data_IF_466556889214
#
_entry.id   IF_466556889214
#
_cell.length_a   1.000
_cell.length_b   1.000
_cell.length_c   1.000
_cell.angle_alpha   90.00
_cell.angle_beta   90.00
_cell.angle_gamma   90.00
#
_symmetry.space_group_name_H-M   'P 1'
#
loop_
_entity.id
_entity.type
_entity.pdbx_description
1 polymer ?
#
# COMPACT_ATOMS: atom_id res chain seq x y z
N UNK A 1 -2.88 -3.15 -24.11
CA UNK A 1 -3.24 -2.33 -25.20
C UNK A 1 -2.15 -1.42 -26.54
N UNK A 2 -1.77 -1.69 -27.27
CA UNK A 2 -1.29 -0.30 -27.82
C UNK A 2 -1.67 0.54 -29.05
N UNK A 3 -1.55 1.40 -29.33
CA UNK A 3 -1.86 2.44 -30.00
C UNK A 3 -1.03 2.97 -30.90
N UNK A 4 -0.43 3.09 -32.44
CA UNK A 4 0.44 3.76 -32.84
C UNK A 4 0.09 4.92 -33.61
N UNK A 5 0.63 5.94 -33.22
CA UNK A 5 0.43 7.70 -34.14
C UNK A 5 1.37 7.61 -34.72
N UNK A 6 0.85 7.95 -36.24
CA UNK A 6 1.88 7.92 -37.63
C UNK A 6 1.91 9.58 -38.03
N UNK A 7 3.31 9.92 -38.43
CA UNK A 7 2.84 11.39 -38.80
C UNK A 7 2.81 12.77 -38.23
N UNK A 8 3.55 12.36 -37.10
CA UNK A 8 3.51 13.70 -35.87
C UNK A 8 4.04 15.08 -36.54
N UNK A 9 3.76 15.83 -36.54
CA UNK A 9 4.60 17.10 -37.06
C UNK A 9 4.98 17.62 -36.42
N UNK A 10 4.71 17.71 -35.08
CA UNK A 10 5.29 18.27 -33.65
C UNK A 10 4.80 17.37 -32.42
N UNK A 11 6.15 17.44 -31.42
CA UNK A 11 6.04 16.68 -29.90
C UNK A 11 4.68 16.99 -29.35
N UNK A 12 4.05 18.65 -29.31
CA UNK A 12 3.02 18.66 -28.49
C UNK A 12 2.01 18.06 -29.32
N UNK A 13 1.95 17.60 -30.62
CA UNK A 13 0.83 16.07 -30.36
C UNK A 13 1.08 15.04 -29.89
N UNK A 14 1.79 14.59 -29.26
CA UNK A 14 2.08 13.64 -28.74
C UNK A 14 1.34 13.82 -27.04
N UNK A 15 1.26 14.84 -26.46
CA UNK A 15 0.63 15.49 -25.20
C UNK A 15 -1.00 15.41 -25.84
N UNK A 16 -1.37 16.11 -27.06
CA UNK A 16 -2.75 15.83 -27.29
C UNK A 16 -3.48 14.44 -27.11
N UNK A 17 -2.68 13.30 -27.84
CA UNK A 17 -3.15 12.10 -27.95
C UNK A 17 -3.06 11.27 -26.24
N UNK A 18 -2.45 11.74 -25.98
CA UNK A 18 -2.03 11.28 -24.62
C UNK A 18 -3.04 11.80 -23.32
N UNK A 19 -3.79 12.86 -23.76
CA UNK A 19 -4.69 13.51 -23.21
C UNK A 19 -6.28 13.09 -23.54
N UNK A 20 -6.23 12.94 -24.64
CA UNK A 20 -7.52 12.18 -25.56
C UNK A 20 -7.79 10.76 -25.06
N UNK A 21 -7.10 10.17 -24.74
CA UNK A 21 -6.69 8.50 -24.56
C UNK A 21 -7.18 8.51 -22.63
N UNK A 22 -6.44 9.36 -21.88
CA UNK A 22 -6.87 9.38 -20.70
C UNK A 22 -8.28 9.73 -20.60
N UNK A 23 -8.82 10.75 -21.55
CA UNK A 23 -10.12 11.73 -21.18
C UNK A 23 -11.15 10.50 -21.47
N UNK A 24 -11.01 9.60 -22.89
CA UNK A 24 -11.54 8.79 -23.30
C UNK A 24 -12.34 7.41 -22.23
N UNK A 25 -11.51 7.45 -21.08
CA UNK A 25 -11.14 6.24 -19.81
C UNK A 25 -11.99 7.04 -18.82
N UNK A 26 -12.38 8.91 -19.26
CA UNK A 26 -12.78 9.05 -17.74
C UNK A 26 -14.58 9.03 -17.62
N UNK A 27 -15.14 8.69 -19.15
CA UNK A 27 -16.42 8.37 -19.50
C UNK A 27 -16.88 7.03 -18.57
N UNK A 28 -17.65 6.77 -18.34
CA UNK A 28 -18.11 5.28 -17.61
C UNK A 28 -18.77 4.40 -18.99
N UNK A 29 -18.20 3.48 -18.94
CA UNK A 29 -18.72 2.04 -19.75
C UNK A 29 -19.88 2.07 -19.75
N UNK A 30 -20.95 1.63 -20.53
CA UNK A 30 -22.41 0.91 -19.88
C UNK A 30 -22.11 -0.39 -20.50
N UNK A 31 -22.34 -1.48 -19.61
CA UNK A 31 -22.01 -3.12 -20.03
C UNK A 31 -22.96 -3.15 -19.33
N UNK A 32 -23.77 -4.25 -19.99
CA UNK A 32 -24.88 -4.95 -19.31
C UNK A 32 -26.18 -4.33 -18.84
N UNK A 33 -26.29 -2.78 -18.80
CA UNK A 33 -27.00 -2.11 -18.10
C UNK A 33 -26.78 -1.60 -16.61
N UNK A 34 -25.01 -1.72 -16.54
CA UNK A 34 -24.40 -1.50 -15.55
C UNK A 34 -23.21 -0.16 -16.16
N UNK A 35 -23.39 1.13 -15.14
CA UNK A 35 -21.87 1.44 -15.66
C UNK A 35 -20.59 1.28 -14.68
N UNK A 36 -19.43 0.74 -15.41
CA UNK A 36 -18.38 0.99 -15.15
C UNK A 36 -17.68 1.85 -15.17
N UNK A 37 -16.83 2.43 -14.52
CA UNK A 37 -15.71 3.55 -14.10
C UNK A 37 -14.80 2.38 -14.62
N UNK A 38 -13.85 2.96 -15.29
CA UNK A 38 -12.45 2.12 -15.70
C UNK A 38 -11.31 3.69 -15.82
N UNK A 39 -10.46 3.54 -15.17
CA UNK A 39 -9.12 4.51 -15.29
C UNK A 39 -7.98 3.32 -16.56
N UNK A 40 -7.12 4.36 -17.11
CA UNK A 40 -6.05 4.29 -17.85
C UNK A 40 -4.88 4.80 -17.34
N UNK A 41 -3.93 4.00 -17.76
CA UNK A 41 -2.29 4.48 -17.13
C UNK A 41 -1.42 4.06 -18.54
N UNK A 42 -1.28 5.30 -19.30
CA UNK A 42 -0.62 5.35 -20.84
C UNK A 42 0.94 6.14 -20.26
N UNK A 43 1.80 4.76 -21.22
CA UNK A 43 3.40 4.98 -21.32
C UNK A 43 3.59 5.49 -22.69
N UNK A 44 4.00 6.30 -23.11
CA UNK A 44 4.36 6.84 -24.44
C UNK A 44 5.71 6.96 -24.93
N UNK A 45 6.01 6.51 -25.76
CA UNK A 45 7.92 6.44 -26.28
C UNK A 45 7.46 6.83 -27.91
N UNK A 46 8.40 7.81 -28.15
CA UNK A 46 8.51 8.63 -29.70
C UNK A 46 9.86 8.21 -30.28
N UNK A 47 9.50 7.31 -31.48
CA UNK A 47 10.77 7.55 -32.84
C UNK A 47 10.80 8.94 -33.37
N UNK A 48 12.52 8.97 -34.09
CA UNK A 48 13.50 8.25 -33.12
C UNK A 48 13.94 8.71 -31.64
N UNK A 49 13.24 9.61 -31.51
CA UNK A 49 13.86 10.24 -30.10
C UNK A 49 14.00 9.18 -29.14
N UNK A 50 13.23 8.25 -28.35
CA UNK A 50 13.33 7.47 -27.31
C UNK A 50 13.54 5.99 -27.87
N UNK A 51 13.65 5.84 -29.10
CA UNK A 51 14.44 4.41 -29.66
C UNK A 51 15.01 4.04 -31.11
N UNK A 52 15.51 3.27 -31.45
CA UNK A 52 15.94 3.16 -32.67
C UNK A 52 15.22 1.83 -33.59
N UNK A 53 14.54 1.11 -32.69
CA UNK A 53 13.54 0.23 -33.19
C UNK A 53 12.41 -0.11 -32.37
N UNK A 54 11.56 -1.19 -32.72
CA UNK A 54 10.21 -1.22 -32.45
C UNK A 54 10.18 -1.74 -31.25
N UNK A 55 11.37 -2.67 -31.02
CA UNK A 55 11.05 -3.81 -29.90
C UNK A 55 11.78 -2.36 -28.58
N UNK A 56 12.55 -1.69 -28.44
CA UNK A 56 12.83 -0.89 -27.56
C UNK A 56 11.29 0.20 -27.82
N UNK A 57 11.18 0.67 -28.64
CA UNK A 57 9.82 1.35 -28.21
C UNK A 57 8.55 1.20 -27.66
N UNK A 58 8.45 -0.12 -27.84
CA UNK A 58 7.00 -0.71 -26.87
C UNK A 58 7.96 -1.48 -25.42
N UNK A 59 9.03 -1.36 -25.29
CA UNK A 59 9.80 -1.31 -24.04
C UNK A 59 9.78 -0.18 -23.23
N UNK A 60 9.76 1.12 -23.77
CA UNK A 60 10.16 2.53 -23.17
C UNK A 60 8.85 2.29 -23.26
N UNK A 61 7.72 2.61 -24.01
CA UNK A 61 6.56 2.88 -23.73
C UNK A 61 5.51 2.06 -22.24
N UNK A 62 6.28 0.51 -22.25
CA UNK A 62 5.64 0.01 -21.01
C UNK A 62 6.40 0.41 -19.93
N UNK A 63 7.75 0.91 -19.76
CA UNK A 63 7.88 1.32 -19.13
C UNK A 63 7.64 2.34 -18.16
N UNK A 64 7.22 3.63 -19.09
CA UNK A 64 6.25 4.98 -18.73
C UNK A 64 4.79 4.50 -18.44
N UNK A 65 3.96 3.46 -19.17
CA UNK A 65 2.99 3.24 -18.20
C UNK A 65 3.30 2.82 -17.08
N UNK A 66 3.67 1.76 -16.60
CA UNK A 66 4.28 1.67 -15.26
C UNK A 66 4.55 2.38 -14.59
N UNK A 67 5.37 3.69 -14.74
CA UNK A 67 5.65 5.30 -13.87
C UNK A 67 4.20 6.02 -14.16
N UNK A 68 3.68 5.64 -15.01
CA UNK A 68 1.93 6.80 -14.68
C UNK A 68 1.23 5.70 -13.89
N UNK A 69 1.43 4.21 -13.41
CA UNK A 69 0.15 3.37 -12.71
C UNK A 69 0.86 3.94 -11.44
N UNK A 70 2.29 4.06 -11.14
CA UNK A 70 2.94 4.48 -10.03
C UNK A 70 2.63 5.43 -9.54
N UNK A 71 2.26 6.99 -10.51
CA UNK A 71 2.69 8.40 -10.22
C UNK A 71 1.13 8.46 -10.02
N UNK A 72 0.16 8.18 -9.41
CA UNK A 72 -1.28 8.75 -9.10
C UNK A 72 -2.34 7.79 -10.19
N UNK A 73 -1.96 6.55 -11.26
CA UNK A 73 -3.03 6.16 -12.27
C UNK A 73 -3.42 7.38 -13.41
N UNK A 74 -4.56 6.68 -13.87
CA UNK A 74 -5.46 7.53 -14.77
C UNK A 74 -4.31 8.68 -15.59
N UNK A 75 -3.33 8.69 -15.76
CA UNK A 75 -3.17 9.52 -16.13
C UNK A 75 -1.41 9.06 -17.62
N UNK A 76 -0.77 9.98 -18.83
CA UNK A 76 0.03 9.59 -19.46
C UNK A 76 1.15 9.77 -18.63
N UNK A 77 2.27 9.27 -18.93
CA UNK A 77 3.67 9.09 -19.05
C UNK A 77 4.10 9.71 -20.15
N UNK A 78 5.26 10.31 -20.91
CA UNK A 78 6.42 10.07 -21.44
C UNK A 78 7.37 9.35 -21.55
N UNK A 79 8.12 8.71 -21.93
CA UNK A 79 9.04 8.16 -21.70
C UNK A 79 10.44 8.95 -21.44
N UNK A 80 11.30 8.95 -20.16
CA UNK A 80 12.15 9.53 -19.86
C UNK A 80 13.07 8.48 -19.45
N UNK A 81 14.66 8.56 -19.98
CA UNK A 81 15.43 7.25 -19.72
C UNK A 81 15.67 7.15 -18.07
N UNK A 82 15.62 7.80 -16.90
CA UNK A 82 15.32 7.78 -15.99
C UNK A 82 14.87 6.73 -15.32
N UNK A 83 13.36 6.50 -16.45
CA UNK A 83 12.41 5.63 -15.69
C UNK A 83 12.60 3.94 -15.86
N UNK A 84 13.79 3.87 -16.58
CA UNK A 84 14.89 2.51 -16.54
C UNK A 84 15.22 2.27 -15.31
N UNK A 85 16.03 3.20 -14.43
CA UNK A 85 16.35 2.80 -13.40
C UNK A 85 15.49 2.74 -11.66
N UNK A 86 14.31 3.78 -12.26
CA UNK A 86 13.35 3.25 -11.20
C UNK A 86 12.54 2.12 -11.57
N UNK A 87 12.74 1.34 -12.91
CA UNK A 87 11.75 -0.04 -12.80
C UNK A 87 12.64 -0.97 -12.39
N UNK A 88 14.33 -0.74 -12.43
CA UNK A 88 15.63 -1.76 -11.97
C UNK A 88 15.36 -1.37 -10.89
N UNK A 89 15.14 -0.50 -10.06
CA UNK A 89 15.10 -0.42 -7.92
C UNK A 89 14.06 -1.05 -7.96
N UNK A 90 12.74 -1.16 -8.50
CA UNK A 90 11.41 -2.19 -7.89
C UNK A 90 11.53 -3.14 -8.33
N UNK A 91 12.17 -3.38 -9.17
CA UNK A 91 12.36 -5.10 -9.58
C UNK A 91 13.18 -5.64 -8.39
N UNK A 92 14.28 -4.88 -8.21
CA UNK A 92 15.07 -5.36 -7.19
C UNK A 92 14.66 -5.74 -5.50
N UNK A 93 13.56 -4.43 -5.49
CA UNK A 93 12.93 -4.24 -4.43
C UNK A 93 11.63 -5.57 -4.22
N UNK A 94 11.21 -6.27 -5.19
CA UNK A 94 10.27 -6.65 -5.39
C UNK A 94 10.92 -8.39 -4.87
N UNK A 95 12.21 -8.56 -5.36
CA UNK A 95 12.92 -9.84 -5.19
C UNK A 95 13.61 -10.22 -3.93
N UNK A 96 14.04 -8.70 -3.28
CA UNK A 96 14.43 -8.34 -1.99
C UNK A 96 13.05 -8.64 -0.91
N UNK A 97 12.05 -8.36 -1.06
CA UNK A 97 11.08 -8.50 -0.09
C UNK A 97 10.37 -9.52 -0.12
N UNK A 98 10.27 -10.79 -1.42
CA UNK A 98 10.24 -11.70 -1.03
C UNK A 98 11.10 -12.84 -0.44
N UNK A 99 11.90 -12.63 -0.45
CA UNK A 99 13.14 -13.38 0.60
C UNK A 99 13.12 -12.30 2.18
N UNK A 100 12.60 -11.67 2.28
CA UNK A 100 13.05 -10.49 3.65
C UNK A 100 12.49 -10.87 4.97
N UNK A 101 10.93 -12.16 4.91
CA UNK A 101 9.78 -12.45 6.25
C UNK A 101 10.91 -13.71 6.37
N UNK A 102 11.57 -14.52 5.41
CA UNK A 102 12.02 -15.40 5.63
C UNK A 102 13.60 -15.60 5.71
N UNK A 103 14.12 -14.73 5.77
CA UNK A 103 15.25 -14.01 6.05
C UNK A 103 15.62 -13.90 7.20
N UNK A 104 14.63 -12.70 8.09
CA UNK A 104 14.84 -12.55 9.27
C UNK A 104 15.09 -10.83 9.10
N UNK A 105 15.20 -9.90 7.62
CA UNK A 105 15.18 -8.82 7.73
C UNK A 105 14.26 -7.81 8.21
N UNK A 106 13.40 -8.55 8.39
CA UNK A 106 12.26 -7.59 9.07
C UNK A 106 12.23 -7.13 10.53
N UNK A 107 11.89 -6.29 11.07
CA UNK A 107 12.25 -6.34 12.37
C UNK A 107 11.01 -4.63 12.72
N UNK A 108 10.26 -5.07 14.40
CA UNK A 108 9.80 -4.13 14.67
C UNK A 108 10.36 -2.84 15.79
N UNK A 109 10.35 -1.42 15.10
CA UNK A 109 10.69 -0.52 15.84
C UNK A 109 9.12 0.36 16.85
N UNK A 110 9.28 0.66 18.22
CA UNK A 110 8.10 0.95 18.87
C UNK A 110 8.08 2.27 19.34
N UNK A 111 7.06 3.28 18.37
CA UNK A 111 7.18 4.31 19.21
C UNK A 111 6.16 4.79 20.49
N UNK A 112 6.50 5.11 21.45
CA UNK A 112 5.42 5.67 22.39
C UNK A 112 4.40 6.58 22.37
N UNK A 113 3.32 6.37 22.79
CA UNK A 113 2.56 7.37 23.12
C UNK A 113 1.97 7.51 24.66
N UNK A 114 2.51 8.48 24.64
CA UNK A 114 2.04 9.22 26.14
C UNK A 114 0.61 9.67 26.22
N UNK A 115 0.00 9.01 27.60
CA UNK A 115 -0.79 10.27 28.48
C UNK A 115 -0.88 11.55 28.81
N UNK A 116 -1.25 12.43 27.77
CA UNK A 116 -0.30 14.15 28.35
C UNK A 116 -1.04 14.50 29.60
N UNK A 117 -1.68 13.85 30.38
CA UNK A 117 -1.95 14.28 31.87
C UNK A 117 -0.98 14.15 33.01
N UNK A 118 -0.70 12.51 32.91
CA UNK A 118 0.40 12.09 33.19
C UNK A 118 1.50 11.90 32.80
N UNK A 119 1.87 12.27 31.65
CA UNK A 119 3.23 11.53 30.91
C UNK A 119 3.64 9.77 31.28
N UNK A 120 2.66 8.98 31.10
CA UNK A 120 2.92 7.81 31.12
C UNK A 120 2.83 7.25 29.41
N UNK A 121 3.09 6.16 29.19
CA UNK A 121 3.49 5.51 28.18
C UNK A 121 2.09 4.56 28.64
N UNK A 122 1.14 5.08 27.74
CA UNK A 122 -0.45 4.05 27.60
C UNK A 122 -0.22 2.89 26.43
N UNK A 123 0.74 3.43 25.28
CA UNK A 123 0.16 2.46 24.01
C UNK A 123 1.74 2.63 23.52
N UNK A 124 2.29 1.56 22.76
CA UNK A 124 3.20 1.72 21.50
C UNK A 124 2.70 1.38 20.24
N UNK A 125 2.94 2.24 19.14
CA UNK A 125 3.10 2.38 17.77
C UNK A 125 4.17 1.14 17.04
N UNK A 126 3.82 -0.03 16.78
CA UNK A 126 4.36 -0.99 15.91
C UNK A 126 4.83 -0.45 14.68
N UNK A 127 5.72 0.03 14.40
CA UNK A 127 6.22 0.54 13.10
C UNK A 127 7.49 -0.95 12.36
N UNK A 128 6.58 -1.24 11.35
CA UNK A 128 7.42 -2.21 10.39
C UNK A 128 8.76 -1.25 9.77
N UNK A 129 9.96 -2.30 10.23
CA UNK A 129 11.13 -1.94 9.34
C UNK A 129 12.33 -2.58 8.65
N UNK A 130 12.93 -2.31 7.33
CA UNK A 130 13.43 -3.25 6.89
C UNK A 130 14.81 -3.17 6.55
N UNK A 131 15.63 -4.20 6.88
CA UNK A 131 16.96 -4.33 7.06
C UNK A 131 17.69 -5.54 5.87
N UNK A 132 17.73 -4.75 4.42
CA UNK A 132 17.62 -5.82 3.99
C UNK A 132 19.93 -6.08 3.70
N UNK A 133 20.13 -7.28 3.45
CA UNK A 133 21.31 -7.66 3.37
C UNK A 133 21.95 -7.47 2.23
N UNK A 134 21.16 -6.81 1.16
CA UNK A 134 21.53 -6.41 -0.18
C UNK A 134 21.06 -4.80 -0.15
N UNK A 135 20.03 -3.88 0.44
CA UNK A 135 19.98 -3.11 -0.13
C UNK A 135 20.43 -2.15 0.96
N UNK A 136 20.62 -2.57 2.26
CA UNK A 136 20.99 -1.76 3.55
C UNK A 136 19.21 -1.61 4.41
N UNK A 137 19.36 0.05 4.77
CA UNK A 137 18.07 0.14 5.72
C UNK A 137 17.03 0.60 4.35
N UNK A 138 15.87 0.00 3.97
CA UNK A 138 15.18 0.88 2.92
C UNK A 138 13.83 1.33 4.05
N UNK A 139 13.23 2.58 3.18
CA UNK A 139 12.47 3.33 3.67
C UNK A 139 11.07 2.46 3.47
N UNK A 140 10.24 2.49 4.75
CA UNK A 140 9.07 2.27 4.88
C UNK A 140 7.85 2.68 3.19
N UNK A 141 7.59 3.89 3.06
CA UNK A 141 7.59 4.04 1.45
C UNK A 141 7.72 3.81 0.38
N UNK A 142 8.84 3.24 -0.30
CA UNK A 142 9.81 2.31 -0.75
C UNK A 142 9.05 0.84 -0.94
N UNK A 143 8.74 0.14 -0.03
CA UNK A 143 8.60 -1.30 0.14
C UNK A 143 7.06 -1.31 0.41
N UNK A 144 6.70 -0.57 1.34
CA UNK A 144 4.95 -1.02 1.34
C UNK A 144 3.96 -1.39 0.40
N UNK A 145 4.01 0.02 -0.22
CA UNK A 145 3.31 -0.03 -1.90
C UNK A 145 3.99 -0.94 -2.58
N UNK A 146 4.89 -1.82 -2.99
CA UNK A 146 5.28 -2.97 -3.11
C UNK A 146 5.13 -4.27 -2.81
N UNK A 147 4.95 -4.14 -1.76
CA UNK A 147 4.41 -5.48 -0.59
C UNK A 147 3.08 -5.47 -0.93
N UNK A 148 1.87 -4.13 -0.86
CA UNK A 148 0.92 -4.14 -1.37
C UNK A 148 0.27 -5.21 -3.17
N UNK A 149 0.91 -4.39 -3.52
CA UNK A 149 1.04 -4.81 -5.14
C UNK A 149 1.15 -6.30 -5.48
N UNK A 150 2.67 -6.59 -4.74
CA UNK A 150 2.95 -8.18 -4.94
C UNK A 150 2.08 -9.25 -3.90
N UNK A 151 1.27 -8.60 -3.34
CA UNK A 151 0.45 -9.28 -2.35
C UNK A 151 1.30 -9.81 -0.96
N UNK A 152 2.45 -9.95 -1.27
CA UNK A 152 3.25 -9.84 0.10
C UNK A 152 3.22 -9.06 1.67
N UNK A 153 2.44 -7.58 1.39
CA UNK A 153 1.55 -7.41 2.43
C UNK A 153 0.84 -8.27 3.63
N UNK A 154 0.09 -9.26 3.11
CA UNK A 154 -0.72 -10.04 4.16
C UNK A 154 0.23 -10.96 4.90
N UNK A 155 1.53 -11.60 4.36
CA UNK A 155 2.23 -12.64 5.26
C UNK A 155 2.70 -11.70 5.84
N UNK A 156 3.39 -10.70 5.93
CA UNK A 156 3.88 -9.53 6.45
C UNK A 156 2.99 -8.98 7.63
N UNK A 157 1.69 -8.58 7.15
CA UNK A 157 1.41 -7.80 7.97
C UNK A 157 1.01 -8.79 9.26
N UNK A 158 0.54 -10.20 8.91
CA UNK A 158 0.22 -11.26 9.93
C UNK A 158 1.13 -11.64 10.82
N UNK A 159 2.42 -11.28 10.30
CA UNK A 159 4.10 -11.19 10.97
C UNK A 159 4.25 -10.29 11.99
N UNK A 160 3.95 -9.03 11.34
CA UNK A 160 3.83 -7.87 12.35
C UNK A 160 2.56 -7.60 13.37
N UNK A 161 1.59 -8.25 13.13
CA UNK A 161 0.44 -8.32 14.19
C UNK A 161 0.55 -9.39 15.77
N UNK A 162 1.40 -10.51 15.14
CA UNK A 162 1.51 -11.52 15.74
C UNK A 162 2.61 -11.26 16.75
N UNK A 163 4.01 -10.68 15.84
CA UNK A 163 4.97 -10.15 16.66
C UNK A 163 4.68 -8.79 17.53
N UNK A 164 4.45 -7.89 17.65
CA UNK A 164 3.39 -7.09 18.26
C UNK A 164 2.92 -7.70 19.18
N UNK A 165 1.74 -8.35 19.09
CA UNK A 165 0.86 -8.64 20.13
C UNK A 165 2.06 -9.19 21.37
N UNK A 166 2.79 -10.43 20.86
CA UNK A 166 3.61 -11.31 21.58
C UNK A 166 4.84 -10.42 22.63
N UNK A 167 5.15 -9.17 21.61
CA UNK A 167 5.93 -8.76 22.73
C UNK A 167 5.11 -7.73 23.27
N UNK A 168 4.68 -7.13 23.01
CA UNK A 168 3.43 -6.24 23.94
C UNK A 168 3.08 -7.26 25.39
N UNK A 169 2.61 -8.04 24.86
CA UNK A 169 1.95 -9.15 26.23
C UNK A 169 3.03 -10.09 27.11
N UNK A 170 4.25 -10.14 26.52
CA UNK A 170 5.40 -10.28 27.60
C UNK A 170 6.07 -8.72 27.88
N UNK A 171 5.88 -8.10 27.63
CA UNK A 171 6.35 -6.45 28.62
C UNK A 171 5.03 -6.20 29.01
N UNK A 172 3.79 -6.62 29.34
CA UNK A 172 2.74 -6.19 30.09
C UNK A 172 3.22 -7.51 31.34
N UNK A 173 3.62 -8.53 31.22
CA UNK A 173 3.65 -9.62 32.59
C UNK A 173 4.81 -8.57 33.38
N UNK A 174 5.56 -7.80 33.47
CA UNK A 174 6.74 -6.50 34.52
C UNK A 174 6.03 -5.45 34.60
N UNK A 175 5.46 -4.71 33.34
CA UNK A 175 4.53 -3.67 33.69
C UNK A 175 3.26 -3.43 34.92
N UNK A 176 3.67 -2.85 35.89
CA UNK A 176 2.04 -2.13 36.79
C UNK A 176 1.41 -2.02 35.94
N UNK A 177 1.20 -1.53 35.08
CA UNK A 177 -0.50 -1.19 34.40
C UNK A 177 0.04 -1.83 33.03
N UNK A 178 -0.98 -1.76 31.95
CA UNK A 178 -1.00 -2.87 31.08
C UNK A 178 -0.95 -1.83 29.93
N UNK A 179 0.55 -1.89 28.91
CA UNK A 179 0.35 -1.15 28.08
C UNK A 179 -0.60 -1.49 26.86
N UNK A 180 -1.10 -1.07 25.63
CA UNK A 180 -1.51 -1.08 24.52
C UNK A 180 -0.49 -0.96 23.12
N UNK A 181 -0.70 -1.82 22.31
CA UNK A 181 -0.23 -1.77 21.18
C UNK A 181 -1.02 -1.43 20.15
N UNK A 182 -0.42 -0.50 19.17
CA UNK A 182 -1.26 -0.08 17.96
C UNK A 182 -0.40 -0.26 16.63
N UNK A 183 -1.20 -0.86 15.32
CA UNK A 183 -0.60 -1.42 14.19
C UNK A 183 -1.48 -1.12 12.89
N UNK A 184 -0.48 -0.80 12.48
CA UNK A 184 -1.09 0.20 11.21
C UNK A 184 -2.00 -1.56 10.06
N UNK A 185 -3.24 -1.28 9.58
CA UNK A 185 -3.71 -2.04 9.00
C UNK A 185 -4.08 -1.25 7.27
N UNK A 186 -3.14 -2.07 6.42
CA UNK A 186 -3.64 -1.55 4.86
C UNK A 186 -5.00 -2.05 4.29
N UNK A 187 -5.20 -1.42 3.06
CA UNK A 187 -6.63 -1.73 2.56
C UNK A 187 -6.49 -3.35 1.92
N UNK A 188 -5.58 -3.65 1.39
CA UNK A 188 -5.53 -5.00 0.96
C UNK A 188 -5.61 -5.95 1.70
N UNK A 189 -5.08 -5.55 3.15
CA UNK A 189 -5.27 -6.70 4.41
C UNK A 189 -6.94 -6.50 4.37
N UNK A 190 -7.51 -5.84 4.59
CA UNK A 190 -9.01 -5.87 4.96
C UNK A 190 -9.78 -5.98 4.27
N UNK A 191 -9.38 -6.58 2.64
CA UNK A 191 -9.95 -6.73 1.64
C UNK A 191 -10.02 -8.32 2.19
N UNK A 192 -9.08 -9.23 2.79
CA UNK A 192 -8.95 -10.59 3.37
C UNK A 192 -10.02 -10.74 4.17
N UNK A 193 -10.95 -12.04 3.56
CA UNK A 193 -12.19 -12.20 4.08
C UNK A 193 -11.47 -13.28 5.69
N UNK A 194 -10.36 -13.87 5.74
CA UNK A 194 -9.73 -14.62 6.53
C UNK A 194 -8.93 -13.90 8.14
N UNK A 195 -8.89 -12.19 7.33
CA UNK A 195 -7.81 -11.39 8.34
C UNK A 195 -8.41 -11.45 10.04
N UNK A 196 -10.08 -11.34 9.88
CA UNK A 196 -10.43 -11.24 11.37
C UNK A 196 -10.71 -12.37 11.97
N UNK A 197 -10.58 -13.53 11.79
CA UNK A 197 -10.63 -14.61 12.14
C UNK A 197 -8.91 -15.07 12.47
N UNK A 198 -7.66 -14.77 11.51
CA UNK A 198 -6.01 -14.73 12.02
C UNK A 198 -5.93 -13.82 13.11
N UNK A 199 -6.08 -12.55 13.16
CA UNK A 199 -6.15 -11.56 14.56
C UNK A 199 -6.63 -12.10 15.34
N UNK A 200 -7.82 -12.97 15.76
CA UNK A 200 -8.14 -13.47 16.78
C UNK A 200 -7.86 -15.01 17.23
N UNK A 201 -7.23 -15.42 16.55
CA UNK A 201 -5.98 -16.73 16.30
C UNK A 201 -4.78 -16.18 17.00
N UNK A 202 -4.35 -14.98 16.46
CA UNK A 202 -3.08 -14.37 17.17
C UNK A 202 -3.37 -14.09 18.76
N UNK A 203 -4.25 -13.39 18.78
CA UNK A 203 -4.68 -12.67 20.68
C UNK A 203 -4.66 -13.98 21.50
N UNK A 204 -5.30 -14.95 20.78
CA UNK A 204 -5.48 -16.46 21.27
C UNK A 204 -4.27 -17.38 21.99
N UNK A 205 -3.32 -17.15 20.66
CA UNK A 205 -1.96 -17.77 21.20
C UNK A 205 -0.93 -16.70 21.98
N UNK A 206 -0.41 -15.56 21.57
CA UNK A 206 0.08 -14.55 21.85
C UNK A 206 -0.20 -13.90 23.88
N UNK A 207 -1.86 -14.54 23.98
CA UNK A 207 -2.45 -14.33 25.36
C UNK A 207 -2.67 -12.53 25.39
N UNK A 208 -2.71 -11.63 24.17
CA UNK A 208 -2.91 -9.86 24.59
C UNK A 208 -3.86 -10.09 24.72
N UNK A 209 -4.78 -9.45 25.52
CA UNK A 209 -6.27 -9.16 25.91
C UNK A 209 -6.63 -8.30 25.03
N UNK A 210 -7.74 -9.05 23.62
CA UNK A 210 -8.33 -8.10 22.82
C UNK A 210 -8.43 -6.51 23.03
N UNK A 211 -8.56 -5.95 23.66
CA UNK A 211 -8.49 -4.18 24.47
C UNK A 211 -7.18 -3.65 23.99
N UNK A 212 -6.47 -4.54 24.13
CA UNK A 212 -4.61 -4.10 24.02
C UNK A 212 -4.22 -4.14 22.56
N UNK A 213 -5.35 -4.04 21.72
CA UNK A 213 -4.79 -4.21 20.40
C UNK A 213 -5.59 -3.04 19.86
N UNK A 214 -5.01 -2.23 19.29
CA UNK A 214 -5.63 -1.01 18.26
C UNK A 214 -4.84 -1.39 16.62
N UNK A 215 -6.09 -1.15 16.01
CA UNK A 215 -5.68 -1.52 14.33
C UNK A 215 -6.04 0.11 13.72
N UNK A 216 -4.45 0.81 13.39
CA UNK A 216 -5.31 1.82 12.83
C UNK A 216 -5.51 1.94 11.05
N UNK A 217 -6.33 2.54 10.64
CA UNK A 217 -6.65 2.72 9.47
C UNK A 217 -6.77 3.75 8.85
N UNK A 218 -6.29 4.41 8.11
CA UNK A 218 -5.98 5.65 6.96
C UNK A 218 -7.88 5.74 6.52
N UNK A 219 -8.27 7.17 6.88
CA UNK A 219 -9.34 7.57 6.27
C UNK A 219 -9.24 7.05 4.67
N UNK A 220 -8.29 7.22 3.90
CA UNK A 220 -8.60 6.63 2.21
C UNK A 220 -9.20 5.23 2.41
N UNK A 221 -8.66 4.29 3.40
CA UNK A 221 -8.51 2.89 3.21
C UNK A 221 -10.38 2.61 3.83
N UNK A 222 -11.11 2.99 4.67
CA UNK A 222 -11.99 3.42 5.18
C UNK A 222 -13.57 4.13 4.32
N UNK A 223 -12.82 4.74 3.01
CA UNK A 223 -13.84 5.45 2.21
C UNK A 223 -14.00 4.52 1.08
N UNK A 224 -13.05 3.78 0.99
CA UNK A 224 -13.30 3.07 -0.78
C UNK A 224 -13.89 1.60 -0.66
N UNK A 225 -14.45 0.71 0.40
CA UNK A 225 -14.60 -0.71 0.69
C UNK A 225 -15.38 -0.74 1.80
N UNK A 226 -16.66 0.37 2.04
CA UNK A 226 -17.35 0.34 3.57
C UNK A 226 -18.12 -1.04 3.66
N UNK A 227 -18.73 -2.18 2.66
CA UNK A 227 -19.83 -2.73 3.07
C UNK A 227 -19.58 -3.85 3.60
N UNK A 228 -18.32 -4.95 2.60
CA UNK A 228 -17.95 -5.80 3.06
C UNK A 228 -16.90 -6.00 4.08
N UNK A 229 -16.22 -4.86 4.44
CA UNK A 229 -14.97 -5.23 5.61
C UNK A 229 -15.86 -4.32 6.79
N UNK A 230 -16.71 -3.45 7.15
CA UNK A 230 -17.59 -3.31 8.15
C UNK A 230 -17.78 -4.94 9.01
N UNK A 231 -18.38 -5.76 8.53
CA UNK A 231 -18.54 -7.11 9.33
C UNK A 231 -17.15 -7.45 10.44
N UNK A 232 -15.96 -7.74 9.22
CA UNK A 232 -14.60 -8.53 9.99
C UNK A 232 -14.37 -7.15 10.59
N UNK A 233 -14.46 -5.98 11.09
CA UNK A 233 -13.97 -5.04 11.52
C UNK A 233 -14.87 -4.89 13.03
N UNK A 234 -16.37 -4.83 12.64
CA UNK A 234 -17.50 -5.19 14.03
C UNK A 234 -17.25 -6.21 14.74
N UNK A 235 -16.61 -7.53 14.30
CA UNK A 235 -16.57 -8.47 14.77
C UNK A 235 -15.14 -8.34 15.96
N UNK A 236 -14.39 -7.74 15.03
CA UNK A 236 -12.89 -7.51 16.30
C UNK A 236 -13.36 -7.02 16.86
N UNK A 237 -14.12 -5.67 16.90
CA UNK A 237 -14.45 -4.53 17.81
C UNK A 237 -15.50 -5.14 19.26
N UNK A 238 -16.37 -5.81 18.70
CA UNK A 238 -17.28 -6.81 19.73
C UNK A 238 -16.21 -8.11 20.15
N UNK A 239 -15.02 -8.21 19.80
CA UNK A 239 -14.68 -9.06 20.88
C UNK A 239 -13.24 -8.14 21.52
N UNK A 240 -13.23 -6.98 21.42
CA UNK A 240 -12.77 -5.89 22.05
C UNK A 240 -11.15 -5.17 21.58
N UNK A 241 -11.15 -5.69 20.63
CA UNK A 241 -10.37 -5.18 19.84
C UNK A 241 -10.39 -3.07 19.37
N UNK A 242 -9.46 -2.46 19.52
CA UNK A 242 -9.62 -1.32 19.34
C UNK A 242 -9.28 -0.76 18.04
N UNK A 243 -10.49 0.30 17.15
CA UNK A 243 -9.97 0.57 15.77
C UNK A 243 -9.63 2.02 16.26
N UNK A 244 -8.46 2.40 15.41
CA UNK A 244 -8.26 4.05 15.11
C UNK A 244 -8.55 4.55 13.87
N UNK A 245 -8.58 5.91 13.58
CA UNK A 245 -8.37 6.33 12.24
C UNK A 245 -6.58 7.30 12.34
N UNK A 246 -6.12 7.03 11.16
CA UNK A 246 -4.75 7.31 11.03
C UNK A 246 -4.77 8.50 10.02
N UNK A 247 -4.24 9.49 9.79
CA UNK A 247 -3.69 10.56 8.62
C UNK A 247 -5.00 11.58 8.53
N UNK A 248 -5.99 11.80 9.50
CA UNK A 248 -7.52 12.18 9.27
C UNK A 248 -6.81 13.83 8.85
N UNK A 249 -7.76 13.99 7.95
CA UNK A 249 -8.04 15.77 7.35
C UNK A 249 -6.82 15.01 5.90
N UNK A 250 -5.77 14.39 6.13
CA UNK A 250 -4.65 14.47 4.71
C UNK A 250 -5.84 14.00 3.16
N UNK A 251 -6.95 13.37 3.46
CA UNK A 251 -7.46 12.92 2.25
C UNK A 251 -8.51 14.03 1.75
N UNK A 252 -9.90 13.68 1.28
CA UNK A 252 -11.10 13.90 0.71
C UNK A 252 -11.92 14.24 1.88
N UNK A 253 -11.86 14.89 3.31
CA UNK A 253 -12.85 15.02 3.89
C UNK A 253 -13.85 15.93 3.39
N UNK A 254 -14.77 15.64 3.06
CA UNK A 254 -15.65 16.40 2.90
C UNK A 254 -16.69 16.50 3.80
N UNK A 255 -16.41 17.12 4.68
CA UNK A 255 -17.57 17.19 6.34
C UNK A 255 -18.20 17.91 5.30
N UNK A 256 -19.32 17.51 4.44
CA UNK A 256 -20.96 17.61 4.02
C UNK A 256 -21.94 16.68 4.83
#
# INVERSE_FOLDING_TARGET
>A
FAVIQRHLNDEAEVDVVGEKLVQAFSEPFEVDGRELHVTGSIGVSVYPRDAYNRDELLRHADTAMYFAKENGKNNYVRFAPEMNASVMKRAQLENALRRALGAGELALHYQPIFETASGRIICVEALLRWHSAELGVVAPEDYISVAEDIGLILPIGEWVIETACREVAEWNTVLKQPMSVAVNLSARQLRDEQLGDRILDILDETGLPPRLLELELTETVLMENVHAQIETLRRLVERGVRLAIDDFGTGYSSMA
#
